data_IF_455746680264
#
_entry.id   IF_455746680264
#
_cell.length_a   1.000
_cell.length_b   1.000
_cell.length_c   1.000
_cell.angle_alpha   90.00
_cell.angle_beta   90.00
_cell.angle_gamma   90.00
#
_symmetry.space_group_name_H-M   'P 1'
#
loop_
_entity.id
_entity.type
_entity.pdbx_description
1 polymer ?
#
# COMPACT_ATOMS: atom_id res chain seq x y z
N UNK A 1 -10.26 -13.82 12.52
CA UNK A 1 -11.78 -13.16 11.74
C UNK A 1 -11.81 -11.94 11.65
N UNK A 2 -10.91 -11.00 10.76
CA UNK A 2 -10.39 -9.09 10.69
C UNK A 2 -11.72 -8.49 10.02
N UNK A 3 -12.81 -8.82 11.12
CA UNK A 3 -13.96 -7.72 11.17
C UNK A 3 -13.62 -6.15 11.39
N UNK A 4 -12.96 -5.79 11.52
CA UNK A 4 -12.13 -4.39 11.99
C UNK A 4 -11.61 -3.41 11.32
N UNK A 5 -11.28 -4.04 9.93
CA UNK A 5 -10.52 -3.18 8.80
C UNK A 5 -11.85 -2.68 7.93
N UNK A 6 -12.92 -3.12 7.84
CA UNK A 6 -14.08 -2.67 6.61
C UNK A 6 -15.03 -1.01 6.66
N UNK A 7 -14.43 -0.85 8.04
CA UNK A 7 -15.15 0.84 8.07
C UNK A 7 -14.53 1.65 7.58
N UNK A 8 -13.72 1.77 7.45
CA UNK A 8 -12.21 2.59 7.53
C UNK A 8 -11.69 2.60 5.54
N UNK A 9 -11.93 1.46 5.60
CA UNK A 9 -11.53 1.25 3.99
C UNK A 9 -12.50 1.34 3.16
N UNK A 10 -13.63 1.71 3.66
CA UNK A 10 -14.89 2.60 2.11
C UNK A 10 -15.05 3.96 2.34
N UNK A 11 -13.86 4.74 3.26
CA UNK A 11 -13.99 5.95 2.92
C UNK A 11 -12.96 6.32 1.75
N UNK A 12 -11.87 5.63 1.53
CA UNK A 12 -10.82 6.21 0.65
C UNK A 12 -11.74 6.58 -1.00
N UNK A 13 -11.15 7.59 -1.21
CA UNK A 13 -10.99 7.46 -2.51
C UNK A 13 -10.57 5.78 -3.61
N UNK A 14 -11.03 6.13 -4.83
CA UNK A 14 -10.96 4.86 -5.79
C UNK A 14 -9.20 4.94 -5.77
N UNK A 15 -8.56 5.64 -5.96
CA UNK A 15 -6.93 5.75 -6.04
C UNK A 15 -6.00 5.18 -4.87
N UNK A 16 -6.98 5.98 -3.75
CA UNK A 16 -6.11 5.24 -2.05
C UNK A 16 -6.88 3.58 -1.95
N UNK A 17 -7.90 3.29 -2.86
CA UNK A 17 -8.28 1.97 -2.39
C UNK A 17 -7.21 0.68 -3.10
N UNK A 18 -6.88 1.44 -4.42
CA UNK A 18 -6.05 0.85 -5.33
C UNK A 18 -4.63 1.12 -4.43
N UNK A 19 -4.00 1.85 -3.98
CA UNK A 19 -3.06 1.95 -3.35
C UNK A 19 -2.77 1.13 -1.65
N UNK A 20 -3.87 1.05 -1.01
CA UNK A 20 -4.18 0.08 -0.37
C UNK A 20 -3.83 -1.57 -0.62
N UNK A 21 -4.86 -1.67 -1.65
CA UNK A 21 -4.39 -3.11 -2.64
C UNK A 21 -3.16 -3.70 -2.91
N UNK A 22 -2.46 -2.33 -3.22
CA UNK A 22 -0.69 -3.15 -3.23
C UNK A 22 -0.19 -2.93 -2.28
N UNK A 23 -0.76 -2.23 -0.83
CA UNK A 23 -0.04 -2.89 0.29
C UNK A 23 -0.13 -3.81 1.01
N UNK A 24 -1.54 -4.09 0.79
CA UNK A 24 -2.12 -5.79 1.43
C UNK A 24 -1.37 -6.68 0.99
N UNK A 25 -1.47 -6.60 -0.68
CA UNK A 25 -0.97 -7.64 -1.35
C UNK A 25 0.35 -7.99 -1.11
N UNK A 26 1.22 -6.50 -1.40
CA UNK A 26 2.79 -6.71 -1.02
C UNK A 26 2.53 -7.45 1.02
N UNK A 27 1.80 -7.31 1.79
CA UNK A 27 1.97 -7.87 3.40
C UNK A 27 1.60 -9.42 3.30
N UNK A 28 0.84 -9.62 1.99
CA UNK A 28 0.34 -10.94 2.04
C UNK A 28 1.71 -12.04 1.22
N UNK A 29 2.25 -11.66 0.71
CA UNK A 29 3.33 -11.73 -0.75
C UNK A 29 4.81 -11.85 0.36
N UNK A 30 5.09 -11.17 1.69
CA UNK A 30 6.05 -11.12 2.29
C UNK A 30 6.69 -12.02 3.07
N UNK A 31 6.03 -13.09 3.43
CA UNK A 31 6.47 -14.53 3.95
C UNK A 31 7.35 -15.22 2.48
N UNK A 32 6.66 -15.28 1.03
CA UNK A 32 7.50 -15.87 -0.20
C UNK A 32 8.73 -14.75 -0.14
N UNK A 33 8.65 -13.16 -0.67
CA UNK A 33 9.41 -12.29 -0.92
C UNK A 33 10.96 -12.69 0.14
N UNK A 34 10.66 -13.23 0.96
CA UNK A 34 11.67 -13.19 2.16
C UNK A 34 12.55 -12.22 2.10
N UNK A 35 12.29 -10.71 2.17
CA UNK A 35 13.14 -9.85 1.94
C UNK A 35 14.15 -9.79 1.09
N UNK A 36 13.96 -10.32 -0.10
CA UNK A 36 14.60 -10.74 -1.58
C UNK A 36 14.22 -8.83 -1.73
N UNK A 37 15.25 -8.40 -2.73
CA UNK A 37 14.52 -7.21 -3.97
C UNK A 37 13.92 -7.51 -4.86
N UNK A 38 12.72 -6.82 -4.51
CA UNK A 38 11.27 -7.48 -5.62
C UNK A 38 11.07 -5.90 -6.24
N UNK A 39 10.53 -6.06 -7.73
CA UNK A 39 10.04 -5.24 -7.86
C UNK A 39 7.98 -5.00 -8.77
N UNK A 40 7.09 -4.10 -8.16
CA UNK A 40 6.08 -4.63 -8.02
C UNK A 40 5.60 -3.47 -9.51
N UNK A 41 5.00 -4.21 -10.41
CA UNK A 41 4.39 -3.45 -11.79
C UNK A 41 3.00 -2.32 -11.37
N UNK A 42 2.67 -1.70 -10.87
CA UNK A 42 1.10 -1.03 -10.70
C UNK A 42 1.14 -0.02 -11.87
N UNK A 43 -0.53 -0.47 -12.55
CA UNK A 43 -0.70 0.34 -13.81
C UNK A 43 -1.04 1.93 -13.87
N UNK A 44 -0.61 2.35 -12.61
CA UNK A 44 -1.04 3.84 -11.85
C UNK A 44 0.26 4.40 -11.39
N UNK A 45 0.85 5.71 -12.15
CA UNK A 45 1.65 6.09 -11.66
C UNK A 45 1.34 7.26 -10.57
N UNK A 46 0.34 7.64 -10.24
CA UNK A 46 -0.03 8.34 -9.19
C UNK A 46 -0.07 7.16 -7.68
N UNK A 47 -0.49 5.86 -8.19
CA UNK A 47 -0.26 4.88 -7.14
C UNK A 47 1.46 4.88 -6.34
N UNK A 48 1.98 5.15 -7.20
CA UNK A 48 3.53 4.54 -7.40
C UNK A 48 4.41 6.54 -6.31
N UNK A 49 3.41 7.44 -6.77
CA UNK A 49 4.04 8.63 -6.00
C UNK A 49 3.10 8.75 -4.73
N UNK A 50 1.96 8.26 -4.36
CA UNK A 50 1.66 8.01 -3.02
C UNK A 50 2.29 6.81 -2.27
N UNK A 51 3.08 5.48 -2.87
CA UNK A 51 3.52 4.35 -1.95
C UNK A 51 5.20 5.31 -1.60
N UNK A 52 5.58 6.01 -2.66
CA UNK A 52 7.25 6.49 -2.56
C UNK A 52 7.28 7.57 -2.22
N UNK A 53 6.01 8.57 -1.43
CA UNK A 53 6.15 9.72 -0.46
C UNK A 53 6.66 9.07 0.84
N UNK A 54 7.84 8.95 1.13
CA UNK A 54 8.25 9.28 2.17
C UNK A 54 7.95 10.29 2.97
N UNK A 55 7.41 10.33 3.65
CA UNK A 55 6.52 11.20 5.08
C UNK A 55 8.11 11.79 5.09
N UNK A 56 8.25 13.26 4.94
CA UNK A 56 8.71 14.41 5.37
C UNK A 56 8.17 14.89 6.85
N UNK A 57 9.14 13.26 8.00
CA UNK A 57 8.89 13.56 9.07
C UNK A 57 9.63 14.84 9.20
N UNK A 58 8.36 15.90 9.92
CA UNK A 58 9.23 17.11 10.13
C UNK A 58 9.94 16.62 11.61
N UNK A 59 11.42 16.57 11.27
CA UNK A 59 11.92 16.85 12.21
C UNK A 59 12.26 18.47 12.89
N UNK A 60 11.16 18.21 13.99
CA UNK A 60 11.55 18.97 15.24
C UNK A 60 12.50 18.02 16.30
#
# INVERSE_FOLDING_TARGET
>A
MSYVLKAHELKYTMIEKHAFAVVKAVKQFHFYILNYHSFGLVPNTTIKSILTQQEFGTKR
#
